data_IF_937989348081
#
_entry.id   IF_937989348081
#
_cell.length_a   1.000
_cell.length_b   1.000
_cell.length_c   1.000
_cell.angle_alpha   90.00
_cell.angle_beta   90.00
_cell.angle_gamma   90.00
#
_symmetry.space_group_name_H-M   'P 1'
#
loop_
_entity.id
_entity.type
_entity.pdbx_description
1 polymer ?
#
# COMPACT_ATOMS: atom_id res chain seq x y z
N UNK A 1 -54.13 39.72 -13.82
CA UNK A 1 -52.53 40.19 -13.49
C UNK A 1 -52.05 39.22 -12.87
N UNK A 2 -52.60 39.34 -11.33
CA UNK A 2 -51.93 38.50 -10.44
C UNK A 2 -52.44 37.14 -10.62
N UNK A 3 -53.57 36.45 -11.33
CA UNK A 3 -53.10 34.82 -11.37
C UNK A 3 -52.21 34.48 -12.73
N UNK A 4 -51.88 34.99 -13.15
CA UNK A 4 -50.73 34.70 -14.15
C UNK A 4 -49.26 35.11 -13.51
N UNK A 5 -49.07 35.43 -12.70
CA UNK A 5 -47.71 35.59 -11.86
C UNK A 5 -47.72 34.66 -10.85
N UNK A 6 -48.93 33.98 -9.92
CA UNK A 6 -48.92 33.05 -9.60
C UNK A 6 -48.35 31.55 -10.27
N UNK A 7 -49.16 31.24 -11.31
CA UNK A 7 -48.58 30.39 -12.28
C UNK A 7 -47.60 30.46 -12.54
N UNK A 8 -46.46 31.42 -13.11
CA UNK A 8 -45.16 31.56 -13.30
C UNK A 8 -44.62 31.37 -11.93
N UNK A 9 -44.97 31.65 -11.24
CA UNK A 9 -43.84 31.17 -9.62
C UNK A 9 -44.14 29.83 -9.03
N UNK A 10 -45.64 29.11 -9.77
CA UNK A 10 -45.74 27.66 -9.69
C UNK A 10 -44.79 26.83 -10.63
N UNK A 11 -44.90 27.53 -11.91
CA UNK A 11 -43.61 26.58 -12.76
C UNK A 11 -42.15 27.14 -12.25
N UNK A 12 -42.11 27.94 -11.85
CA UNK A 12 -40.46 28.14 -11.10
C UNK A 12 -40.22 27.35 -9.99
N UNK A 13 -41.02 26.49 -9.24
CA UNK A 13 -41.09 26.08 -7.99
C UNK A 13 -40.67 24.66 -8.77
N UNK A 14 -41.10 24.22 -10.07
CA UNK A 14 -41.01 22.69 -10.43
C UNK A 14 -40.15 22.74 -11.06
N UNK A 15 -38.44 23.46 -10.63
CA UNK A 15 -37.39 23.46 -11.22
C UNK A 15 -37.04 21.70 -11.15
N UNK A 16 -36.92 20.69 -12.12
CA UNK A 16 -35.97 19.60 -11.59
C UNK A 16 -35.22 19.60 -10.87
N UNK A 17 -35.46 19.02 -9.15
CA UNK A 17 -34.30 18.72 -8.63
C UNK A 17 -33.55 17.65 -9.42
N UNK A 18 -32.42 18.65 -9.96
CA UNK A 18 -31.05 17.44 -10.31
C UNK A 18 -30.87 16.72 -9.34
N UNK A 19 -31.43 15.17 -9.48
CA UNK A 19 -30.99 14.38 -8.67
C UNK A 19 -29.84 14.00 -9.37
N UNK A 20 -28.90 14.87 -8.14
CA UNK A 20 -27.01 14.15 -8.65
C UNK A 20 -27.06 12.94 -8.03
N UNK A 21 -27.02 11.87 -9.65
CA UNK A 21 -26.56 10.64 -9.71
C UNK A 21 -25.74 9.93 -8.59
N UNK A 22 -26.28 9.99 -7.30
CA UNK A 22 -25.30 9.30 -6.59
C UNK A 22 -25.13 7.89 -6.88
N UNK A 23 -23.81 6.95 -7.20
CA UNK A 23 -23.44 5.88 -7.33
C UNK A 23 -22.86 5.49 -6.14
N UNK A 24 -23.38 4.57 -6.05
CA UNK A 24 -22.36 3.20 -4.61
C UNK A 24 -22.39 2.20 -6.00
N UNK A 25 -21.17 1.90 -5.86
CA UNK A 25 -20.67 0.44 -6.40
C UNK A 25 -19.95 -0.36 -5.10
N UNK A 26 -20.03 -1.68 -5.50
CA UNK A 26 -19.96 -2.76 -5.10
C UNK A 26 -18.84 -3.29 -5.45
N UNK A 27 -17.28 -3.53 -5.24
CA UNK A 27 -16.20 -3.37 -5.37
C UNK A 27 -15.67 -4.84 -4.70
N UNK A 28 -14.67 -5.57 -5.45
CA UNK A 28 -13.53 -6.27 -4.59
C UNK A 28 -12.38 -7.03 -5.28
N UNK A 29 -11.29 -7.85 -4.57
CA UNK A 29 -10.45 -8.96 -5.20
C UNK A 29 -10.90 -9.91 -4.52
N UNK A 30 -10.65 -11.19 -5.07
CA UNK A 30 -10.51 -12.27 -4.43
C UNK A 30 -9.34 -13.30 -5.11
N UNK A 31 -7.99 -13.29 -4.07
CA UNK A 31 -6.61 -13.57 -4.30
C UNK A 31 -6.29 -14.51 -3.49
N UNK A 32 -6.17 -15.80 -4.47
CA UNK A 32 -5.73 -17.35 -3.49
C UNK A 32 -4.83 -17.60 -4.05
N UNK A 33 -3.70 -18.89 -3.77
CA UNK A 33 -2.83 -19.53 -4.73
C UNK A 33 -2.03 -20.25 -3.11
N UNK A 34 -1.63 -21.34 -3.49
CA UNK A 34 -0.88 -22.13 -3.27
C UNK A 34 1.23 -22.00 -3.42
N UNK A 35 1.18 -22.14 -1.99
CA UNK A 35 2.57 -21.52 -1.82
C UNK A 35 3.54 -22.47 -1.06
N UNK A 36 4.50 -22.94 -1.75
CA UNK A 36 5.78 -23.72 -0.72
C UNK A 36 6.82 -22.71 -0.85
N UNK A 37 7.38 -22.89 0.03
CA UNK A 37 8.49 -22.30 1.32
C UNK A 37 9.20 -23.30 1.56
N UNK A 38 10.33 -23.40 1.48
CA UNK A 38 11.71 -24.06 2.02
C UNK A 38 11.93 -23.01 3.23
N UNK A 39 12.94 -23.97 4.52
CA UNK A 39 13.32 -22.96 5.23
C UNK A 39 12.52 -21.76 6.02
N UNK A 40 10.98 -22.63 5.94
CA UNK A 40 9.86 -21.63 6.69
C UNK A 40 9.75 -21.58 8.20
N UNK A 41 10.50 -22.04 8.95
CA UNK A 41 10.88 -21.99 10.71
C UNK A 41 12.35 -22.14 10.94
N UNK A 42 12.44 -21.99 12.44
CA UNK A 42 14.00 -21.95 12.67
C UNK A 42 14.13 -23.37 12.62
N UNK A 43 13.57 -24.23 12.65
CA UNK A 43 13.95 -25.76 12.44
C UNK A 43 14.61 -26.04 10.88
N UNK A 44 14.42 -25.05 9.94
CA UNK A 44 14.70 -25.32 8.63
C UNK A 44 13.69 -26.24 8.01
N UNK A 45 12.09 -26.66 8.40
CA UNK A 45 11.37 -27.38 7.45
C UNK A 45 10.78 -26.68 6.73
N UNK A 46 10.58 -27.15 5.49
CA UNK A 46 9.42 -26.80 4.57
C UNK A 46 7.61 -26.44 4.72
N UNK A 47 7.45 -25.55 3.92
CA UNK A 47 5.70 -25.48 4.15
C UNK A 47 4.85 -25.29 2.89
N UNK A 48 4.09 -26.21 2.54
CA UNK A 48 3.26 -25.77 1.69
C UNK A 48 1.82 -25.60 2.15
N UNK A 49 0.97 -24.56 1.61
CA UNK A 49 -0.53 -24.22 2.25
C UNK A 49 -0.53 -23.15 1.38
N UNK A 50 -2.51 -23.24 1.22
CA UNK A 50 -3.14 -22.10 0.86
C UNK A 50 -2.90 -20.84 1.42
N UNK A 51 -3.11 -19.83 0.76
CA UNK A 51 -2.59 -18.58 0.96
C UNK A 51 -3.43 -17.37 0.72
N UNK A 52 -3.80 -16.31 1.13
CA UNK A 52 -4.72 -15.17 0.78
C UNK A 52 -3.60 -14.07 -0.03
N UNK A 53 -4.60 -13.36 -0.86
CA UNK A 53 -3.74 -11.85 -0.93
C UNK A 53 -2.77 -11.55 -1.59
N UNK A 54 -1.82 -12.47 -2.39
CA UNK A 54 -0.95 -12.88 -2.87
C UNK A 54 0.23 -11.90 -3.91
N UNK A 55 -0.76 -11.33 -4.65
CA UNK A 55 -0.61 -10.31 -5.83
C UNK A 55 -1.39 -8.92 -5.68
N UNK A 56 -2.32 -9.48 -5.22
CA UNK A 56 -3.38 -8.31 -4.65
C UNK A 56 -4.41 -8.89 -3.04
N UNK A 57 -4.10 -7.76 -2.13
CA UNK A 57 -4.68 -8.37 -0.54
C UNK A 57 -6.32 -8.35 -1.02
N UNK A 58 -6.65 -9.92 -0.45
CA UNK A 58 -8.04 -9.94 -0.97
C UNK A 58 -8.90 -8.95 -0.29
N UNK A 59 -9.90 -8.67 -0.80
CA UNK A 59 -10.77 -7.28 -0.20
C UNK A 59 -12.42 -7.14 -1.04
N UNK A 60 -12.88 -6.70 -0.14
CA UNK A 60 -14.50 -5.81 -0.80
C UNK A 60 -14.54 -4.63 -0.01
N UNK A 61 -15.39 -3.67 -1.21
CA UNK A 61 -15.61 -2.32 -0.64
C UNK A 61 -16.77 -1.65 -1.09
N UNK A 62 -17.14 -0.56 -0.21
CA UNK A 62 -18.28 0.32 -1.24
C UNK A 62 -17.92 1.74 -1.11
N UNK A 63 -17.91 2.34 -2.62
CA UNK A 63 -17.52 3.23 -2.95
C UNK A 63 -18.80 4.36 -3.85
N UNK A 64 -18.84 5.54 -3.10
CA UNK A 64 -19.99 6.34 -3.28
C UNK A 64 -19.23 7.72 -3.88
N UNK A 65 -19.56 8.48 -5.06
CA UNK A 65 -20.05 9.70 -5.56
C UNK A 65 -21.31 10.17 -5.66
N UNK A 66 -21.18 11.40 -5.07
CA UNK A 66 -22.00 12.25 -4.97
C UNK A 66 -21.67 13.94 -5.33
N UNK A 67 -21.94 14.53 -6.75
CA UNK A 67 -22.24 15.48 -7.69
C UNK A 67 -22.97 16.47 -6.60
N UNK A 68 -21.86 17.30 -6.05
CA UNK A 68 -22.96 18.68 -5.32
C UNK A 68 -23.06 19.75 -6.51
N UNK A 69 -22.70 19.86 -7.40
CA UNK A 69 -22.97 20.55 -8.52
C UNK A 69 -21.22 21.57 -8.27
N UNK A 70 -21.04 22.79 -9.30
CA UNK A 70 -20.21 23.65 -9.51
C UNK A 70 -19.10 22.64 -9.82
N UNK A 71 -19.14 21.43 -9.86
CA UNK A 71 -18.00 20.85 -10.64
C UNK A 71 -17.43 20.09 -9.15
N UNK A 72 -17.71 20.02 -8.31
CA UNK A 72 -17.53 19.50 -6.57
C UNK A 72 -18.36 18.30 -7.20
N UNK A 73 -17.75 17.46 -6.31
CA UNK A 73 -18.22 16.13 -5.39
C UNK A 73 -17.53 15.54 -4.27
N UNK A 74 -19.12 14.91 -3.49
CA UNK A 74 -18.66 14.39 -2.06
C UNK A 74 -18.30 13.24 -2.68
N UNK A 75 -17.44 12.00 -1.78
CA UNK A 75 -17.20 10.65 -2.16
C UNK A 75 -16.51 10.17 -0.60
N UNK A 76 -17.27 8.76 -0.79
CA UNK A 76 -16.75 8.23 0.34
C UNK A 76 -16.17 6.97 -0.31
N UNK A 77 -15.08 5.94 0.65
CA UNK A 77 -14.96 4.71 0.41
C UNK A 77 -14.48 3.89 1.57
N UNK A 78 -14.78 2.78 1.62
CA UNK A 78 -15.38 1.80 3.13
C UNK A 78 -14.63 0.33 2.43
N UNK A 79 -13.83 -0.04 2.95
CA UNK A 79 -13.19 -1.09 2.24
C UNK A 79 -12.19 -1.97 3.23
N UNK A 80 -13.14 -3.26 3.18
CA UNK A 80 -12.47 -4.28 4.26
C UNK A 80 -11.50 -5.36 3.66
N UNK A 81 -10.32 -5.77 4.52
CA UNK A 81 -9.75 -7.21 3.93
C UNK A 81 -10.29 -8.33 4.38
N UNK A 82 -9.82 -9.23 3.66
CA UNK A 82 -9.80 -10.54 4.37
C UNK A 82 -9.14 -11.76 4.12
N UNK A 83 -8.61 -12.88 4.28
CA UNK A 83 -8.45 -13.76 4.22
C UNK A 83 -8.86 -14.93 3.49
N UNK A 84 -9.02 -15.21 2.03
CA UNK A 84 -9.82 -16.00 2.12
C UNK A 84 -9.79 -17.32 2.05
N UNK A 85 -8.34 -17.77 2.54
CA UNK A 85 -8.62 -19.39 3.00
C UNK A 85 -8.66 -19.72 4.17
N UNK A 86 -9.33 -18.63 4.98
CA UNK A 86 -9.53 -18.60 6.37
C UNK A 86 -11.08 -17.86 6.63
N UNK A 87 -11.43 -17.25 5.93
CA UNK A 87 -12.69 -16.41 5.93
C UNK A 87 -12.47 -15.17 6.94
N UNK A 88 -11.25 -14.76 7.45
CA UNK A 88 -11.01 -13.95 8.69
C UNK A 88 -11.07 -13.00 8.39
N UNK A 89 -11.29 -11.50 9.06
CA UNK A 89 -10.57 -10.00 9.04
C UNK A 89 -9.47 -9.83 8.50
N UNK A 90 -8.81 -9.21 7.82
CA UNK A 90 -7.71 -8.77 7.72
C UNK A 90 -7.00 -7.81 8.49
N UNK A 91 -6.49 -6.56 8.58
CA UNK A 91 -5.60 -5.87 9.17
C UNK A 91 -5.86 -5.59 10.58
N UNK A 92 -5.85 -6.78 11.22
CA UNK A 92 -6.05 -6.77 12.87
C UNK A 92 -7.73 -6.66 13.24
N UNK A 93 -8.49 -7.45 12.50
CA UNK A 93 -9.84 -8.05 12.85
C UNK A 93 -10.98 -6.19 12.09
N UNK A 94 -10.13 -5.68 11.72
CA UNK A 94 -10.77 -4.10 11.19
C UNK A 94 -11.91 -4.20 10.14
N UNK A 95 -12.91 -3.81 10.91
CA UNK A 95 -13.84 -3.98 9.66
C UNK A 95 -13.80 -3.64 8.35
N UNK A 96 -13.45 -2.13 8.49
CA UNK A 96 -12.47 -1.35 7.37
C UNK A 96 -11.24 -1.12 7.33
N UNK A 97 -10.84 -2.20 7.57
CA UNK A 97 -9.21 -2.35 7.77
C UNK A 97 -7.81 -1.36 6.66
N UNK A 98 -9.00 -1.55 5.80
CA UNK A 98 -7.82 -1.34 4.44
C UNK A 98 -7.98 0.50 4.24
N UNK A 99 -9.49 0.87 3.60
CA UNK A 99 -9.91 1.62 3.82
C UNK A 99 -11.50 2.47 4.38
N UNK A 100 -11.16 3.46 5.29
CA UNK A 100 -12.38 4.27 5.88
C UNK A 100 -11.96 5.71 5.67
N UNK A 101 -12.86 6.65 4.18
CA UNK A 101 -12.89 8.02 4.51
C UNK A 101 -13.99 8.66 3.83
N UNK A 102 -14.17 9.49 4.07
CA UNK A 102 -14.84 10.84 3.37
C UNK A 102 -14.30 11.50 2.49
N UNK A 103 -14.68 12.24 1.49
CA UNK A 103 -13.86 13.13 0.68
C UNK A 103 -14.17 14.31 0.10
N UNK A 104 -14.38 15.12 -0.12
CA UNK A 104 -14.05 16.51 -0.90
C UNK A 104 -13.11 16.64 -2.21
N UNK A 105 -13.73 16.52 -3.88
CA UNK A 105 -13.20 16.57 -5.08
C UNK A 105 -13.79 17.43 -5.61
N UNK A 106 -12.98 18.53 -5.98
CA UNK A 106 -12.72 19.30 -7.10
C UNK A 106 -11.57 19.46 -8.37
N UNK A 107 -11.46 20.84 -9.22
CA UNK A 107 -10.51 20.66 -10.20
C UNK A 107 -9.18 21.01 -9.81
N UNK A 108 -9.24 21.61 -8.61
CA UNK A 108 -7.51 21.73 -7.77
C UNK A 108 -7.00 20.19 -7.07
N UNK A 109 -8.15 19.44 -6.49
CA UNK A 109 -7.80 18.09 -6.03
C UNK A 109 -8.94 17.78 -5.09
N UNK A 110 -8.76 16.68 -4.74
CA UNK A 110 -9.01 15.86 -3.58
C UNK A 110 -8.49 16.02 -2.11
N UNK A 111 -9.53 16.69 -1.08
CA UNK A 111 -9.32 16.44 0.27
C UNK A 111 -10.05 15.41 0.76
N UNK A 112 -9.64 14.83 1.61
CA UNK A 112 -10.12 13.23 2.25
C UNK A 112 -9.84 13.03 3.58
N UNK A 113 -10.48 12.49 3.97
CA UNK A 113 -10.60 12.06 5.65
C UNK A 113 -10.75 10.96 6.51
N UNK A 114 -9.43 10.65 6.90
CA UNK A 114 -10.21 9.35 7.58
C UNK A 114 -8.81 8.31 7.13
N UNK A 115 -9.20 6.63 7.75
CA UNK A 115 -8.27 5.70 7.34
C UNK A 115 -7.85 5.82 5.57
N UNK A 116 -6.79 5.59 5.38
CA UNK A 116 -6.59 5.61 3.92
C UNK A 116 -4.70 4.83 3.83
N UNK A 117 -4.35 4.46 2.60
CA UNK A 117 -2.85 4.73 2.38
C UNK A 117 -2.14 5.50 2.24
N UNK A 118 -0.82 5.34 3.02
CA UNK A 118 0.58 6.36 2.58
C UNK A 118 0.41 6.65 1.60
N UNK A 119 1.86 7.98 1.10
CA UNK A 119 2.20 8.87 -0.13
C UNK A 119 3.21 7.63 -0.71
N UNK A 120 3.76 6.63 0.29
CA UNK A 120 4.74 5.84 -0.38
C UNK A 120 3.77 4.84 -1.22
N UNK A 121 3.30 4.06 -0.43
CA UNK A 121 1.99 3.37 -1.31
C UNK A 121 1.49 3.82 -2.66
N UNK A 122 0.83 5.07 -2.51
CA UNK A 122 0.02 5.83 -3.30
C UNK A 122 0.91 6.05 -4.85
N UNK A 123 2.36 6.33 -4.58
CA UNK A 123 3.17 6.83 -5.65
C UNK A 123 3.91 5.64 -5.88
N UNK A 124 4.31 4.90 -4.99
CA UNK A 124 5.33 3.71 -5.54
C UNK A 124 4.91 2.41 -6.34
N UNK A 125 3.63 2.21 -5.77
CA UNK A 125 3.06 0.82 -6.55
C UNK A 125 3.28 0.83 -7.84
N UNK A 126 3.11 1.61 -8.73
CA UNK A 126 3.19 2.02 -10.36
C UNK A 126 5.13 2.12 -10.83
N UNK A 127 6.16 2.08 -9.41
CA UNK A 127 7.24 1.73 -9.65
C UNK A 127 7.78 0.33 -9.08
N UNK A 128 7.27 -0.56 -8.20
CA UNK A 128 7.57 -2.13 -7.97
C UNK A 128 7.38 -2.73 -9.08
N UNK A 129 8.34 -3.59 -9.56
CA UNK A 129 7.77 -4.44 -10.90
C UNK A 129 6.73 -5.52 -10.15
N UNK A 130 6.70 -5.99 -8.92
CA UNK A 130 5.93 -6.73 -8.50
C UNK A 130 4.71 -5.87 -7.84
N UNK A 131 4.15 -4.75 -8.42
CA UNK A 131 3.56 -3.49 -8.10
C UNK A 131 2.59 -3.55 -6.36
N UNK A 132 3.64 -4.10 -5.29
CA UNK A 132 3.56 -3.81 -3.77
C UNK A 132 2.57 -5.16 -3.57
N UNK A 133 2.56 -6.27 -4.29
CA UNK A 133 2.17 -7.56 -3.65
C UNK A 133 2.44 -7.92 -2.25
N UNK A 134 1.58 -8.69 -1.61
CA UNK A 134 1.61 -8.91 -0.38
C UNK A 134 2.93 -9.86 -0.12
N UNK A 135 3.06 -10.89 -1.31
CA UNK A 135 4.54 -11.57 -1.25
C UNK A 135 5.34 -10.91 -2.15
N UNK A 136 6.64 -11.78 -2.52
CA UNK A 136 7.53 -11.55 -3.68
C UNK A 136 7.44 -9.95 -4.20
N UNK A 137 7.73 -9.03 -3.26
CA UNK A 137 7.38 -7.92 -4.14
C UNK A 137 8.26 -7.35 -2.44
N UNK A 138 8.51 -5.71 -3.01
CA UNK A 138 9.35 -4.68 -2.23
C UNK A 138 8.88 -4.30 -1.01
N UNK A 139 7.77 -4.84 -0.56
CA UNK A 139 6.65 -5.15 0.66
C UNK A 139 7.57 -5.74 1.73
N UNK A 140 7.82 -7.00 1.22
CA UNK A 140 9.25 -7.49 1.64
C UNK A 140 10.56 -7.28 2.69
N UNK A 141 11.15 -6.30 1.80
CA UNK A 141 11.88 -5.81 2.79
C UNK A 141 11.75 -4.58 3.42
N UNK A 142 10.47 -3.61 3.75
CA UNK A 142 10.26 -2.68 3.85
C UNK A 142 8.72 -2.30 4.24
N UNK A 143 7.71 -2.96 5.24
CA UNK A 143 6.53 -3.19 5.06
C UNK A 143 5.95 -1.40 5.00
N UNK A 144 6.63 -0.45 5.33
CA UNK A 144 6.40 1.28 5.49
C UNK A 144 5.67 0.94 3.95
N UNK A 145 6.10 0.44 3.25
CA UNK A 145 5.68 0.48 1.70
C UNK A 145 4.51 0.52 0.63
N UNK A 146 3.43 -0.19 2.12
CA UNK A 146 2.36 -0.41 2.10
C UNK A 146 1.47 0.17 3.52
N UNK A 147 2.35 1.11 3.89
CA UNK A 147 1.62 1.48 5.28
C UNK A 147 0.31 2.24 5.05
N UNK A 148 -0.95 1.78 5.92
CA UNK A 148 -1.94 2.26 5.89
C UNK A 148 -2.62 3.47 7.39
N UNK A 149 -2.62 4.56 7.16
CA UNK A 149 -2.89 5.49 8.53
C UNK A 149 -4.14 6.13 8.93
N UNK A 150 -4.50 5.97 10.07
CA UNK A 150 -5.57 6.19 10.80
C UNK A 150 -5.95 7.86 10.84
N UNK A 151 -6.79 8.13 11.38
CA UNK A 151 -6.73 9.73 11.77
C UNK A 151 -6.16 10.61 10.82
N UNK A 152 -6.79 10.27 9.25
CA UNK A 152 -5.46 11.38 8.23
C UNK A 152 -6.47 12.29 7.63
N UNK A 153 -5.66 13.34 7.84
CA UNK A 153 -5.97 14.21 6.33
C UNK A 153 -4.80 14.38 5.18
N UNK A 154 -5.77 14.01 4.26
CA UNK A 154 -4.87 14.01 3.06
C UNK A 154 -5.59 14.79 1.49
N UNK A 155 -4.15 15.31 0.52
CA UNK A 155 -4.62 15.67 -0.05
C UNK A 155 -4.07 14.86 -1.41
N UNK A 156 -4.62 14.90 -2.84
CA UNK A 156 -4.13 14.37 -3.83
C UNK A 156 -4.03 15.75 -4.72
N UNK A 157 -3.58 16.36 -5.78
CA UNK A 157 -3.94 16.87 -6.90
C UNK A 157 -3.09 16.49 -8.36
N UNK A 158 -3.93 16.47 -9.14
CA UNK A 158 -3.35 16.53 -10.56
C UNK A 158 -3.90 17.35 -11.55
N UNK A 159 -2.38 17.85 -12.06
CA UNK A 159 -1.81 18.69 -12.40
C UNK A 159 -1.10 18.47 -13.91
N UNK A 160 -1.98 18.06 -14.88
CA UNK A 160 -1.31 17.61 -16.01
C UNK A 160 -1.02 16.22 -16.37
N UNK A 161 0.45 15.95 -16.16
CA UNK A 161 1.35 14.86 -16.21
C UNK A 161 1.87 14.23 -14.36
N UNK A 162 1.34 15.86 -13.56
CA UNK A 162 2.41 15.47 -12.35
C UNK A 162 0.59 15.33 -11.55
N UNK A 163 0.99 13.87 -10.75
CA UNK A 163 0.38 14.07 -9.62
C UNK A 163 1.47 14.68 -8.01
N UNK A 164 0.29 15.33 -7.10
CA UNK A 164 1.02 15.65 -5.86
C UNK A 164 -0.21 14.48 -4.61
N UNK A 165 0.76 14.67 -4.07
CA UNK A 165 0.15 14.18 -3.09
C UNK A 165 0.72 14.85 -1.30
N UNK A 166 -0.22 15.25 -0.52
CA UNK A 166 0.08 15.39 0.97
C UNK A 166 -0.64 15.33 2.11
N UNK A 167 0.02 14.55 3.15
CA UNK A 167 -0.86 13.67 4.08
C UNK A 167 -0.17 13.96 5.81
N UNK A 168 -0.98 14.29 6.46
CA UNK A 168 -0.98 14.42 7.88
C UNK A 168 -1.51 13.06 8.41
N UNK A 169 -1.40 12.53 9.51
CA UNK A 169 -2.08 11.67 10.20
C UNK A 169 -1.72 11.97 11.63
N UNK A 170 -2.75 12.46 12.39
CA UNK A 170 -2.82 12.79 13.87
C UNK A 170 -2.11 11.66 14.88
N UNK A 171 -2.28 10.50 14.70
CA UNK A 171 -2.11 9.24 15.02
C UNK A 171 -2.36 8.17 13.73
N UNK A 172 -1.03 7.52 13.57
CA UNK A 172 -0.82 6.10 12.49
C UNK A 172 -1.82 5.24 12.96
N UNK A 173 -2.30 4.70 14.12
CA UNK A 173 -2.91 3.75 14.14
C UNK A 173 -2.27 2.41 14.46
N UNK A 174 -1.05 2.39 15.20
CA UNK A 174 0.04 1.71 15.14
C UNK A 174 -0.71 0.56 16.40
N UNK A 175 -0.32 -0.73 15.60
CA UNK A 175 -1.09 -2.01 16.56
C UNK A 175 -0.21 -2.22 18.38
N UNK A 176 -0.85 -1.99 18.64
CA UNK A 176 -0.51 -2.37 20.33
C UNK A 176 -1.05 -3.65 20.98
N UNK A 177 -0.42 -4.69 20.82
CA UNK A 177 -0.62 -5.85 21.59
C UNK A 177 -0.06 -6.36 23.16
N UNK A 178 -1.33 -6.34 24.37
CA UNK A 178 -1.01 -6.81 25.54
C UNK A 178 -1.71 -7.91 25.84
N UNK A 179 -1.50 -8.70 26.43
CA UNK A 179 -1.81 -10.00 27.14
C UNK A 179 -2.81 -10.65 26.08
N UNK A 180 -2.51 -10.82 24.77
CA UNK A 180 -3.20 -11.35 23.65
C UNK A 180 -4.35 -10.54 23.20
N UNK A 181 -4.61 -9.59 23.83
CA UNK A 181 -5.45 -8.13 22.82
C UNK A 181 -4.61 -7.38 22.22
N UNK A 182 -5.35 -7.13 21.21
CA UNK A 182 -4.46 -6.21 19.91
C UNK A 182 -5.59 -4.89 19.72
N UNK A 183 -5.14 -3.67 20.03
CA UNK A 183 -5.62 -2.63 19.97
C UNK A 183 -5.02 -1.66 18.86
N UNK A 184 -4.96 0.16 18.71
CA UNK A 184 -4.45 0.64 18.10
C UNK A 184 -4.35 1.51 18.42
N UNK A 185 -3.33 2.58 18.41
CA UNK A 185 -2.96 4.07 18.99
C UNK A 185 -3.43 4.72 18.59
N UNK A 186 -4.23 5.86 19.24
CA UNK A 186 -5.26 7.15 19.24
C UNK A 186 -4.11 7.95 19.66
N UNK A 187 -4.97 9.65 19.50
CA UNK A 187 -4.48 10.70 19.59
C UNK A 187 -4.29 10.48 21.51
N UNK A 188 -3.49 10.96 21.95
CA UNK A 188 -2.93 11.50 23.64
C UNK A 188 -2.82 12.72 23.60
N UNK A 189 -3.77 12.90 24.57
CA UNK A 189 -4.58 14.31 25.45
C UNK A 189 -2.80 14.62 25.73
N UNK A 190 -2.97 16.45 25.23
CA UNK A 190 -0.96 16.62 25.69
C UNK A 190 0.18 16.60 25.16
N UNK A 191 -0.32 15.39 24.30
CA UNK A 191 1.00 14.94 23.09
C UNK A 191 0.61 14.81 21.78
N UNK A 192 0.64 15.37 21.40
CA UNK A 192 -0.10 15.46 19.91
C UNK A 192 0.77 15.00 18.91
N UNK A 193 2.36 14.51 19.37
CA UNK A 193 3.24 13.73 18.53
C UNK A 193 3.16 12.49 18.82
N UNK A 194 2.61 11.99 19.55
CA UNK A 194 2.40 10.34 19.53
C UNK A 194 2.02 9.71 18.29
N UNK A 195 2.15 9.02 17.86
CA UNK A 195 2.28 8.11 17.02
C UNK A 195 1.78 8.91 15.71
N UNK A 196 2.21 10.11 15.04
CA UNK A 196 1.80 11.17 14.12
C UNK A 196 2.87 10.47 12.96
N UNK A 197 2.34 10.98 11.88
CA UNK A 197 2.60 10.52 10.57
C UNK A 197 2.45 11.95 9.40
N UNK A 198 3.36 12.55 8.76
CA UNK A 198 3.62 13.20 7.44
C UNK A 198 4.19 12.92 6.79
N UNK A 199 3.71 12.69 5.11
CA UNK A 199 4.67 12.39 3.95
C UNK A 199 3.65 13.25 2.91
N UNK A 200 4.53 13.22 2.19
CA UNK A 200 4.17 14.16 0.74
C UNK A 200 5.42 14.13 -0.49
N UNK A 201 4.83 13.81 -1.55
CA UNK A 201 5.57 13.10 -2.56
C UNK A 201 4.67 14.07 -4.14
N UNK A 202 5.26 13.22 -5.10
CA UNK A 202 4.89 14.00 -6.47
C UNK A 202 4.90 12.30 -7.57
N UNK A 203 3.98 12.36 -8.69
CA UNK A 203 4.57 11.58 -9.50
C UNK A 203 4.18 11.93 -10.56
N UNK A 204 5.46 11.72 -11.72
CA UNK A 204 5.46 12.56 -13.00
C UNK A 204 5.03 11.43 -13.63
N UNK A 205 4.29 11.32 -15.08
CA UNK A 205 4.11 10.59 -15.93
C UNK A 205 3.68 10.95 -17.26
N UNK A 206 4.70 10.70 -18.20
CA UNK A 206 4.24 11.40 -19.05
C UNK A 206 4.95 10.44 -20.51
N UNK A 207 4.23 10.03 -21.39
CA UNK A 207 4.59 9.30 -22.93
C UNK A 207 5.20 7.93 -21.85
N UNK A 208 6.57 7.87 -22.24
CA UNK A 208 7.21 6.41 -21.69
C UNK A 208 7.68 6.26 -20.25
N UNK A 209 7.73 7.92 -20.04
CA UNK A 209 8.33 7.88 -18.67
C UNK A 209 7.68 8.28 -17.56
N UNK A 210 7.93 7.51 -16.31
CA UNK A 210 7.15 7.99 -15.37
C UNK A 210 8.36 8.01 -14.39
N UNK A 211 8.42 8.89 -13.18
CA UNK A 211 9.16 9.10 -12.06
C UNK A 211 8.77 10.12 -10.34
N UNK A 212 9.06 9.46 -9.49
CA UNK A 212 8.38 9.78 -8.48
C UNK A 212 9.02 10.15 -7.29
N UNK A 213 8.85 11.32 -6.42
CA UNK A 213 9.49 10.85 -5.01
C UNK A 213 8.87 11.26 -4.59
N UNK A 214 9.05 10.92 -2.54
CA UNK A 214 8.36 10.81 -1.30
C UNK A 214 9.12 11.06 -0.85
N UNK A 215 8.83 12.24 0.17
CA UNK A 215 9.13 12.08 1.98
C UNK A 215 8.16 11.39 2.32
N UNK A 216 8.83 10.47 3.50
CA UNK A 216 7.81 9.94 5.22
C UNK A 216 8.48 10.23 5.99
N UNK A 217 7.53 10.81 7.35
CA UNK A 217 8.14 11.01 8.42
C UNK A 217 6.87 9.98 9.47
N UNK A 218 7.53 9.81 10.61
CA UNK A 218 6.82 8.45 11.31
C UNK A 218 7.27 8.92 12.59
N UNK A 219 6.35 9.53 14.09
CA UNK A 219 6.74 9.18 15.15
C UNK A 219 6.21 8.39 15.99
N UNK A 220 7.38 7.90 16.80
CA UNK A 220 7.25 7.31 18.11
C UNK A 220 5.99 6.97 18.87
N UNK A 221 5.50 5.80 19.14
CA UNK A 221 4.01 5.65 19.88
C UNK A 221 4.21 5.55 21.51
N UNK A 222 3.48 6.33 22.24
CA UNK A 222 3.24 5.86 23.73
C UNK A 222 2.47 4.88 23.63
N UNK A 223 3.08 4.11 25.01
CA UNK A 223 1.94 2.82 25.55
C UNK A 223 2.86 1.65 24.69
N UNK A 224 4.04 1.68 23.55
CA UNK A 224 5.06 1.01 23.09
C UNK A 224 6.33 0.88 23.47
N UNK A 225 6.66 -0.15 24.46
CA UNK A 225 7.82 -0.97 25.06
C UNK A 225 8.91 -0.21 24.18
N UNK A 226 10.23 0.91 24.49
CA UNK A 226 11.01 1.22 24.78
C UNK A 226 10.64 2.60 22.82
N UNK A 227 9.59 2.84 22.95
CA UNK A 227 9.16 4.17 22.10
C UNK A 227 8.85 5.42 22.92
N UNK A 228 8.77 6.50 22.42
CA UNK A 228 8.89 7.74 23.04
C UNK A 228 8.42 8.38 21.58
N UNK A 229 7.12 9.93 22.14
CA UNK A 229 7.49 10.61 20.81
C UNK A 229 8.49 11.44 20.33
N UNK A 230 9.65 11.43 21.28
CA UNK A 230 10.46 12.73 20.38
C UNK A 230 11.97 11.17 19.33
N UNK A 231 11.08 10.19 19.38
CA UNK A 231 12.04 8.89 17.90
C UNK A 231 11.02 9.44 16.96
N UNK A 232 11.82 8.95 15.62
CA UNK A 232 11.24 9.06 14.49
C UNK A 232 12.01 8.34 13.65
N UNK A 233 11.24 7.88 12.86
CA UNK A 233 11.79 7.25 11.18
C UNK A 233 11.44 7.97 10.01
N UNK A 234 12.49 8.70 9.59
CA UNK A 234 12.88 9.43 7.93
C UNK A 234 12.82 8.43 6.98
N UNK A 235 12.25 8.60 5.88
CA UNK A 235 12.22 7.91 4.96
C UNK A 235 11.84 9.31 3.29
N UNK A 236 13.06 8.81 2.46
CA UNK A 236 13.20 9.55 1.11
C UNK A 236 13.26 8.48 0.34
N UNK A 237 12.16 8.36 -0.91
CA UNK A 237 12.17 7.16 -1.55
C UNK A 237 11.99 7.65 -2.71
N UNK A 238 12.30 7.53 -4.14
CA UNK A 238 12.42 7.81 -5.50
C UNK A 238 12.53 6.57 -6.60
N UNK A 239 11.96 6.81 -7.49
CA UNK A 239 11.86 5.74 -8.60
C UNK A 239 11.23 6.14 -9.66
N UNK A 240 12.05 5.58 -10.96
CA UNK A 240 11.31 5.44 -11.87
C UNK A 240 11.21 4.55 -13.16
N UNK A 241 10.61 4.10 -13.75
CA UNK A 241 10.11 3.49 -15.10
C UNK A 241 10.23 3.82 -16.51
N UNK A 242 10.82 3.25 -17.34
CA UNK A 242 10.83 3.30 -18.78
C UNK A 242 9.83 2.60 -19.70
N UNK A 243 9.10 2.75 -20.60
CA UNK A 243 8.34 1.76 -21.31
C UNK A 243 9.49 2.00 -22.66
N UNK A 244 9.55 0.60 -23.00
CA UNK A 244 10.48 0.16 -24.59
C UNK A 244 9.02 -0.24 -25.10
N UNK A 245 9.07 0.48 -26.32
CA UNK A 245 7.43 0.25 -27.03
C UNK A 245 6.19 0.23 -26.31
N UNK A 246 5.73 -1.24 -26.74
CA UNK A 246 4.47 -0.98 -26.12
C UNK A 246 4.00 -2.57 -25.30
N UNK A 247 5.74 -3.40 -25.54
CA UNK A 247 5.91 -4.65 -24.74
C UNK A 247 6.64 -4.68 -23.35
N UNK A 248 7.90 -3.60 -23.20
CA UNK A 248 8.58 -3.83 -22.57
C UNK A 248 8.53 -2.70 -21.49
N UNK A 249 9.01 -2.78 -19.93
CA UNK A 249 8.81 -1.35 -18.70
C UNK A 249 10.25 -2.00 -18.31
N UNK A 250 10.74 -1.10 -17.81
CA UNK A 250 11.79 -1.40 -17.10
C UNK A 250 11.44 -0.45 -15.33
N UNK A 251 12.17 -0.86 -14.48
CA UNK A 251 11.92 -0.16 -12.90
C UNK A 251 12.82 -0.04 -12.35
N UNK A 252 13.47 0.98 -11.92
CA UNK A 252 14.46 1.54 -10.67
C UNK A 252 13.87 2.13 -10.01
N UNK A 253 14.36 2.04 -8.39
CA UNK A 253 13.81 3.01 -7.23
C UNK A 253 15.38 2.68 -6.09
N UNK A 254 14.96 3.90 -4.98
CA UNK A 254 15.95 3.68 -4.34
C UNK A 254 14.93 4.49 -3.05
N UNK A 255 15.60 3.77 -1.54
CA UNK A 255 14.98 4.54 -0.31
C UNK A 255 15.98 4.39 0.59
N UNK A 256 15.98 5.59 0.77
CA UNK A 256 17.00 6.05 2.29
C UNK A 256 16.03 6.38 3.67
N UNK A 257 16.65 5.71 4.37
CA UNK A 257 16.39 5.52 6.25
C UNK A 257 17.13 6.13 7.28
N UNK A 258 16.30 6.77 7.86
CA UNK A 258 16.95 6.87 9.24
C UNK A 258 16.15 7.56 10.44
N UNK A 259 16.42 6.62 11.16
CA UNK A 259 15.57 6.64 12.08
C UNK A 259 15.64 6.44 13.74
N UNK A 260 14.56 6.33 14.54
CA UNK A 260 15.10 5.56 15.95
C UNK A 260 13.76 5.06 16.71
N UNK A 261 12.99 5.01 15.86
CA UNK A 261 11.93 4.46 16.57
C UNK A 261 11.91 2.73 16.94
N UNK A 262 11.45 2.67 18.32
CA UNK A 262 11.94 1.43 18.76
C UNK A 262 13.67 1.17 19.20
N UNK A 263 14.43 1.92 18.95
CA UNK A 263 15.60 2.16 19.01
C UNK A 263 16.07 2.18 20.58
N UNK A 264 16.72 1.29 21.56
CA UNK A 264 16.68 1.50 22.93
C UNK A 264 17.89 2.93 22.84
N UNK A 265 17.99 3.27 24.12
CA UNK A 265 18.60 4.25 24.65
C UNK A 265 20.13 3.69 24.58
N UNK A 266 21.14 4.73 24.23
CA UNK A 266 22.43 4.68 23.98
C UNK A 266 22.64 3.60 22.52
N UNK A 267 21.40 3.34 22.07
CA UNK A 267 22.00 2.22 20.52
C UNK A 267 22.11 3.60 19.42
N UNK A 268 23.00 2.54 18.59
CA UNK A 268 22.97 4.03 16.96
C UNK A 268 21.48 3.84 16.84
N UNK A 269 21.45 5.20 15.95
CA UNK A 269 20.05 4.96 14.96
C UNK A 269 20.01 4.01 14.15
N UNK A 270 18.91 3.36 13.73
CA UNK A 270 18.64 2.88 12.13
C UNK A 270 19.17 3.44 11.12
N UNK A 271 20.00 3.22 10.01
CA UNK A 271 20.11 3.64 8.60
C UNK A 271 20.30 2.26 7.95
N UNK A 272 19.36 2.93 7.24
CA UNK A 272 19.38 1.44 5.78
C UNK A 272 18.87 1.92 4.45
N UNK A 273 19.57 1.33 3.11
CA UNK A 273 19.11 1.96 1.89
C UNK A 273 18.27 0.52 1.49
N UNK A 274 17.64 0.90 0.56
CA UNK A 274 16.77 -0.19 -0.54
C UNK A 274 16.66 0.32 -1.45
N UNK A 275 16.98 -0.50 -2.40
CA UNK A 275 17.79 -0.55 -3.87
C UNK A 275 16.18 -1.79 -4.81
N UNK A 276 15.86 -1.41 -5.38
CA UNK A 276 15.09 -2.41 -6.77
C UNK A 276 15.08 -1.62 -8.17
N UNK A 277 15.38 -3.31 -8.99
CA UNK A 277 15.41 -3.33 -10.27
C UNK A 277 14.22 -4.16 -10.61
N UNK A 278 13.39 -4.04 -11.76
CA UNK A 278 12.90 -5.14 -12.46
C UNK A 278 12.42 -4.60 -14.07
N UNK A 279 11.92 -5.85 -14.58
CA UNK A 279 11.85 -5.53 -16.17
C UNK A 279 10.64 -6.48 -16.02
N UNK A 280 9.63 -5.85 -16.43
CA UNK A 280 8.47 -6.94 -17.07
C UNK A 280 8.40 -6.70 -18.65
N UNK A 281 7.99 -7.52 -19.18
CA UNK A 281 7.91 -8.02 -20.71
C UNK A 281 6.93 -8.70 -21.24
N UNK A 282 5.94 -8.56 -22.02
CA UNK A 282 4.57 -8.50 -22.69
C UNK A 282 5.17 -9.49 -23.47
N UNK A 283 5.13 -11.06 -23.15
CA UNK A 283 5.03 -11.66 -24.57
C UNK A 283 3.87 -11.82 -25.58
N UNK A 284 2.87 -12.54 -24.60
CA UNK A 284 1.62 -12.64 -25.48
C UNK A 284 0.79 -11.35 -25.29
N UNK A 285 -0.23 -11.05 -26.09
CA UNK A 285 -1.21 -10.25 -25.10
C UNK A 285 -1.70 -10.43 -24.06
N UNK A 286 -1.97 -11.74 -23.61
CA UNK A 286 -2.77 -12.49 -21.99
C UNK A 286 -1.18 -12.77 -20.77
N UNK A 287 -0.43 -12.83 -21.60
CA UNK A 287 1.02 -12.98 -21.00
C UNK A 287 2.41 -12.43 -20.50
N UNK A 288 2.44 -12.25 -19.53
CA UNK A 288 3.46 -10.95 -19.48
C UNK A 288 4.76 -11.62 -18.24
N UNK A 289 5.47 -11.85 -18.78
CA UNK A 289 6.85 -12.01 -17.60
C UNK A 289 6.92 -10.79 -16.34
N UNK A 290 7.92 -10.92 -15.79
CA UNK A 290 8.55 -10.00 -14.85
C UNK A 290 9.56 -10.80 -14.01
N UNK A 291 10.69 -10.08 -13.98
CA UNK A 291 11.70 -10.49 -13.28
C UNK A 291 12.31 -8.83 -12.41
N UNK A 292 12.62 -9.00 -11.31
CA UNK A 292 12.04 -8.38 -10.09
C UNK A 292 13.91 -8.88 -8.80
N UNK A 293 14.31 -7.74 -8.83
CA UNK A 293 15.40 -7.83 -7.62
C UNK A 293 15.84 -6.80 -6.50
N UNK A 294 15.64 -7.03 -5.34
CA UNK A 294 15.59 -6.22 -4.19
C UNK A 294 17.18 -6.25 -3.30
N UNK A 295 17.70 -5.32 -2.80
CA UNK A 295 18.93 -5.31 -2.36
C UNK A 295 18.25 -4.41 -0.86
N UNK A 296 18.25 -4.89 0.41
CA UNK A 296 18.51 -4.19 1.75
C UNK A 296 19.96 -4.16 1.78
N UNK A 297 20.34 -2.48 2.34
CA UNK A 297 21.75 -2.20 2.56
C UNK A 297 21.83 -1.80 4.39
N UNK A 298 21.69 -2.44 5.22
CA UNK A 298 21.78 -2.19 6.84
C UNK A 298 23.70 -1.47 6.56
N UNK A 299 23.28 -0.08 6.67
CA UNK A 299 24.43 1.15 7.07
C UNK A 299 25.13 0.67 8.48
N UNK A 300 24.60 0.17 9.73
CA UNK A 300 25.22 -0.60 10.90
C UNK A 300 25.69 -1.76 11.13
N UNK A 301 25.23 -2.88 10.11
CA UNK A 301 25.59 -3.82 10.63
C UNK A 301 25.74 -4.41 8.97
N UNK A 302 26.31 -5.60 8.74
CA UNK A 302 26.64 -6.25 7.80
C UNK A 302 25.53 -7.00 7.24
N UNK A 303 24.37 -7.40 7.73
CA UNK A 303 23.16 -7.68 7.56
C UNK A 303 22.47 -6.56 6.14
N UNK A 304 23.21 -7.29 4.93
CA UNK A 304 22.45 -7.21 3.51
C UNK A 304 22.20 -8.25 2.93
N UNK A 305 20.29 -8.44 3.07
CA UNK A 305 19.66 -9.65 2.54
C UNK A 305 19.48 -8.78 1.21
N UNK A 306 19.47 -10.05 -0.04
CA UNK A 306 18.80 -9.73 -1.12
C UNK A 306 17.56 -10.66 -1.91
N UNK A 307 16.92 -10.31 -3.00
CA UNK A 307 15.62 -11.28 -3.39
C UNK A 307 16.02 -11.33 -4.79
N UNK A 308 15.31 -12.32 -5.50
CA UNK A 308 15.35 -12.28 -6.62
C UNK A 308 14.10 -13.15 -6.66
N UNK A 309 13.01 -12.14 -8.31
CA UNK A 309 11.78 -12.93 -8.09
C UNK A 309 11.28 -13.15 -9.56
N UNK A 310 10.97 -14.13 -10.06
CA UNK A 310 10.59 -14.00 -11.00
C UNK A 310 9.09 -14.52 -11.25
N UNK A 311 8.14 -14.07 -12.05
CA UNK A 311 6.70 -13.56 -12.34
C UNK A 311 6.20 -14.04 -13.60
N UNK A 312 5.31 -15.07 -13.72
CA UNK A 312 4.71 -14.95 -14.87
C UNK A 312 3.30 -15.00 -14.40
N UNK A 313 2.49 -13.95 -15.21
CA UNK A 313 0.83 -13.38 -15.09
C UNK A 313 0.04 -13.72 -16.65
N UNK A 314 -0.93 -14.63 -16.16
CA UNK A 314 -1.69 -14.89 -17.67
C UNK A 314 -2.76 -14.34 -17.25
N UNK A 315 -3.51 -13.65 -18.56
CA UNK A 315 -4.54 -13.16 -17.75
C UNK A 315 -6.23 -14.12 -19.01
N UNK A 316 -6.81 -14.43 -18.04
CA UNK A 316 -7.98 -15.45 -18.31
C UNK A 316 -9.17 -14.41 -18.92
N UNK A 317 -9.44 -13.70 -18.49
CA UNK A 317 -10.45 -12.23 -18.83
C UNK A 317 -10.18 -10.73 -17.97
N UNK A 318 -10.74 -10.14 -18.31
CA UNK A 318 -10.61 -8.46 -18.15
C UNK A 318 -10.79 -8.75 -16.28
N UNK A 319 -10.92 -9.59 -16.03
CA UNK A 319 -11.21 -9.56 -14.29
C UNK A 319 -10.56 -10.74 -13.89
N UNK A 320 -10.10 -11.51 -14.32
CA UNK A 320 -9.49 -12.88 -13.71
C UNK A 320 -7.98 -13.34 -14.39
N UNK A 321 -7.16 -13.78 -13.51
CA UNK A 321 -5.64 -13.97 -13.99
C UNK A 321 -5.02 -15.08 -13.24
N UNK A 322 -4.54 -15.84 -13.74
CA UNK A 322 -3.34 -16.83 -12.78
C UNK A 322 -2.47 -16.03 -12.89
N UNK A 323 -1.20 -16.50 -12.00
CA UNK A 323 0.32 -16.36 -11.73
C UNK A 323 0.91 -17.09 -11.18
N UNK A 324 2.05 -17.24 -11.29
CA UNK A 324 2.95 -18.13 -11.01
C UNK A 324 4.30 -17.24 -10.69
N UNK A 325 4.91 -17.24 -9.36
CA UNK A 325 5.75 -16.77 -8.75
C UNK A 325 6.99 -17.63 -8.52
N UNK A 326 7.65 -17.26 -8.64
CA UNK A 326 9.22 -17.96 -8.18
C UNK A 326 10.03 -17.02 -7.71
N UNK A 327 10.65 -17.31 -6.20
CA UNK A 327 11.23 -16.50 -5.42
C UNK A 327 12.61 -17.20 -4.85
N UNK A 328 14.45 -16.14 -4.47
CA UNK A 328 14.79 -16.36 -3.81
C UNK A 328 15.39 -15.21 -2.68
N UNK A 329 15.57 -15.57 -2.12
CA UNK A 329 15.85 -14.90 -0.59
C UNK A 329 16.99 -15.31 -0.13
N UNK A 330 18.38 -14.72 -0.88
CA UNK A 330 19.64 -14.80 0.18
C UNK A 330 19.42 -14.21 1.72
N UNK A 331 20.22 -14.23 2.64
CA UNK A 331 20.58 -13.70 3.65
C UNK A 331 21.84 -13.51 4.17
N UNK A 332 22.10 -12.58 4.79
CA UNK A 332 23.75 -12.79 5.11
C UNK A 332 23.87 -12.15 6.79
N UNK A 333 24.34 -13.23 7.45
CA UNK A 333 25.10 -12.71 8.77
C UNK A 333 23.68 -13.27 9.26
N UNK A 334 23.13 -12.55 10.46
CA UNK A 334 21.54 -12.97 11.05
C UNK A 334 20.46 -11.92 9.94
N UNK A 335 20.69 -11.60 9.09
CA UNK A 335 19.29 -11.18 8.17
C UNK A 335 18.43 -12.49 8.05
N UNK A 336 17.45 -11.95 8.09
CA UNK A 336 16.06 -13.02 8.17
C UNK A 336 15.00 -12.95 6.95
N UNK A 337 15.65 -11.86 6.07
CA UNK A 337 14.47 -11.68 4.97
C UNK A 337 14.03 -13.05 4.20
N UNK A 338 12.72 -13.20 4.24
CA UNK A 338 11.51 -14.24 3.98
C UNK A 338 10.82 -13.66 2.94
N UNK A 339 10.11 -14.39 1.76
CA UNK A 339 9.22 -14.16 0.61
C UNK A 339 8.04 -13.91 1.00
N UNK A 340 7.49 -14.45 2.39
CA UNK A 340 6.51 -14.02 2.28
C UNK A 340 5.89 -12.98 2.89
N UNK A 341 6.90 -11.64 3.10
CA UNK A 341 5.98 -10.67 3.61
C UNK A 341 5.94 -10.56 5.33
N UNK A 342 4.63 -11.02 5.37
CA UNK A 342 4.25 -11.34 7.10
C UNK A 342 4.51 -12.95 7.74
N UNK A 343 4.65 -13.05 9.00
CA UNK A 343 3.60 -14.09 9.66
C UNK A 343 4.96 -15.43 9.52
N UNK A 344 5.73 -15.27 8.97
CA UNK A 344 7.44 -16.51 8.85
C UNK A 344 8.47 -15.81 9.14
N UNK A 345 8.89 -16.39 10.21
CA UNK A 345 10.54 -16.14 10.45
C UNK A 345 11.35 -17.17 9.80
N UNK A 346 12.31 -16.83 8.80
CA UNK A 346 13.17 -17.72 8.84
C UNK A 346 14.03 -17.53 9.92
N UNK A 347 14.85 -19.13 10.12
CA UNK A 347 16.67 -18.69 10.86
C UNK A 347 17.02 -17.76 10.49
N UNK A 348 18.04 -16.77 10.95
CA UNK A 348 18.86 -16.08 10.57
C UNK A 348 20.13 -16.35 10.00
N UNK A 349 20.53 -16.15 8.96
CA UNK A 349 21.47 -16.24 7.82
C UNK A 349 21.23 -17.54 6.97
N UNK A 350 19.77 -18.30 7.26
CA UNK A 350 19.49 -18.88 6.13
C UNK A 350 18.84 -18.56 4.96
N UNK A 351 18.78 -18.99 3.85
CA UNK A 351 18.34 -18.03 2.61
C UNK A 351 16.84 -19.19 2.21
N UNK A 352 16.25 -18.53 1.59
CA UNK A 352 14.73 -19.34 1.29
C UNK A 352 14.46 -19.05 -0.11
N UNK A 353 13.95 -20.37 -0.64
CA UNK A 353 13.45 -20.56 -1.95
C UNK A 353 11.33 -20.37 -1.56
N UNK A 354 10.91 -19.95 -3.12
CA UNK A 354 9.71 -20.05 -2.93
C UNK A 354 8.73 -20.02 -4.02
N UNK A 355 8.01 -20.80 -3.97
CA UNK A 355 7.23 -20.81 -5.31
C UNK A 355 5.55 -21.01 -4.63
N UNK A 356 4.80 -19.97 -5.67
CA UNK A 356 3.45 -19.71 -5.75
C UNK A 356 2.62 -19.49 -7.01
N UNK A 357 1.54 -20.59 -7.20
CA UNK A 357 0.78 -20.65 -8.36
C UNK A 357 -0.65 -20.12 -7.22
N UNK A 358 -1.20 -19.42 -8.11
CA UNK A 358 -2.52 -18.85 -7.76
C UNK A 358 -3.21 -18.39 -8.86
N UNK A 359 -5.05 -18.07 -8.57
CA UNK A 359 -5.74 -16.98 -9.30
C UNK A 359 -6.11 -15.87 -8.15
N UNK A 360 -6.42 -14.80 -9.27
CA UNK A 360 -6.88 -13.36 -8.75
C UNK A 360 -8.10 -12.90 -9.89
N UNK A 361 -9.34 -12.72 -8.68
CA UNK A 361 -10.46 -12.15 -9.43
C UNK A 361 -10.90 -10.88 -9.21
N UNK A 362 -10.90 -9.87 -10.01
CA UNK A 362 -11.72 -8.88 -9.67
C UNK A 362 -13.17 -8.73 -9.68
N UNK A 363 -14.15 -8.38 -9.37
CA UNK A 363 -15.63 -7.96 -9.40
C UNK A 363 -16.27 -6.44 -8.72
#
# INVERSE_FOLDING_TARGET
>A
MKEKLIAAAALAAISPLAFAQSSVTLYGVADAGVEYLNHANASGNSLTRLTSGNMSGSRWGLRGVEDLGAGTKALYVLESGFEIDTGVASQGGRLFGRQAYVGLEHRMGRLSLGRQQNALYDLLINYDPMVLGARYSLQMVDSSFVGRYDNMAKYTGKFGPVTAIALYSFARGTSITSGGATSFAGEVPGDPKSDQALSAGFDYSSGPVGMTAIYDQQQGTLGITGQNTSQRDRRIAVAGSFKFGTTGKLFAGYRWLNGDIGVLAGQPSKRSDVYWLGYQYQILPALSLTAAGYYFNDKRTGRDPWSLIGSANYVLSKRTDAFLNVGYARNKEDSNLGLNGFGISITPGNNQTGVMLGLRHKF
#
